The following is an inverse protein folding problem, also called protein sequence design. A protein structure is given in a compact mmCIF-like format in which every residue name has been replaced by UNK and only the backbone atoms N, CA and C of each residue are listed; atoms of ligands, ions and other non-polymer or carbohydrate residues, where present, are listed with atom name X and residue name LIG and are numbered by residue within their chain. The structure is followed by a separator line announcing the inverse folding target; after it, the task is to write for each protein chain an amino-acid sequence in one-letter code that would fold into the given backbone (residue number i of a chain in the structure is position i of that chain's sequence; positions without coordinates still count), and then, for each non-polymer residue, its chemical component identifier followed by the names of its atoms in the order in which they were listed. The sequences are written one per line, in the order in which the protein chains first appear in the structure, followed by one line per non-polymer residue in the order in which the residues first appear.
data_IF_544575141467
#
_entry.id   IF_544575141467
#
_cell.length_a   1.000
_cell.length_b   1.000
_cell.length_c   1.000
_cell.angle_alpha   90.00
_cell.angle_beta   90.00
_cell.angle_gamma   90.00
#
_symmetry.space_group_name_H-M   'P 1'
#
loop_
_entity.id
_entity.type
_entity.pdbx_description
1 polymer ?
#
# COMPACT_ATOMS: atom_id res chain seq x y z
N UNK A 1 19.06 4.69 -31.86
CA UNK A 1 17.66 4.12 -32.25
C UNK A 1 16.65 4.86 -31.43
N UNK A 2 15.47 4.76 -31.93
CA UNK A 2 14.23 5.87 -31.50
C UNK A 2 13.79 4.52 -30.25
N UNK A 3 13.89 5.12 -28.78
CA UNK A 3 13.39 4.61 -27.50
C UNK A 3 11.75 4.64 -27.64
N UNK A 4 10.66 3.66 -28.07
CA UNK A 4 9.57 3.65 -28.08
C UNK A 4 9.20 3.72 -26.70
N UNK A 5 8.08 4.20 -26.72
CA UNK A 5 7.67 5.06 -25.10
C UNK A 5 6.26 3.49 -25.75
N UNK A 6 6.01 2.59 -24.16
CA UNK A 6 5.15 2.05 -24.57
C UNK A 6 4.00 2.40 -22.92
N UNK A 7 2.81 1.54 -22.77
CA UNK A 7 2.23 1.84 -21.76
C UNK A 7 2.41 0.49 -21.28
N UNK A 8 2.81 0.54 -20.00
CA UNK A 8 2.72 -0.29 -18.72
C UNK A 8 2.43 0.09 -17.35
N UNK A 9 2.00 -1.22 -16.47
CA UNK A 9 1.37 -0.44 -15.22
C UNK A 9 2.86 -0.90 -14.44
N UNK A 10 3.15 0.28 -13.77
CA UNK A 10 4.32 -0.20 -13.27
C UNK A 10 3.83 -0.04 -11.47
N UNK A 11 4.23 -1.42 -10.80
CA UNK A 11 4.53 -1.38 -9.05
C UNK A 11 5.11 -1.00 -8.20
N UNK A 12 5.16 -0.52 -7.10
CA UNK A 12 5.75 -0.24 -6.19
C UNK A 12 5.06 -1.16 -4.55
N UNK A 13 5.82 -1.98 -4.55
CA UNK A 13 5.39 -3.00 -3.17
C UNK A 13 6.22 -3.17 -2.17
N UNK A 14 6.37 -2.35 -1.05
CA UNK A 14 7.05 -2.21 0.36
C UNK A 14 6.49 -2.69 1.92
N UNK A 15 7.67 -3.22 2.54
CA UNK A 15 7.40 -3.62 4.01
C UNK A 15 6.90 -2.33 4.69
N UNK A 16 5.88 -2.22 5.19
CA UNK A 16 5.61 -1.55 6.37
C UNK A 16 5.92 -1.57 7.85
N UNK A 17 7.15 -0.32 8.20
CA UNK A 17 7.92 -0.36 9.06
C UNK A 17 8.47 -1.33 9.94
N UNK A 18 9.80 -1.91 8.39
CA UNK A 18 10.69 -2.50 8.94
C UNK A 18 11.97 -2.54 9.56
N UNK A 19 11.76 -0.80 9.67
CA UNK A 19 12.90 -0.71 10.76
C UNK A 19 12.44 -1.43 12.53
N UNK A 20 11.22 -0.91 12.64
CA UNK A 20 10.52 -1.70 13.84
C UNK A 20 10.28 -3.29 13.96
N UNK A 21 10.52 -4.16 12.75
CA UNK A 21 10.74 -5.38 12.88
C UNK A 21 12.03 -5.94 13.21
N UNK A 22 13.39 -4.83 13.08
CA UNK A 22 14.41 -5.08 13.20
C UNK A 22 14.46 -4.83 14.90
N UNK A 23 14.58 -3.83 15.41
CA UNK A 23 14.34 -3.49 16.82
C UNK A 23 13.28 -4.52 17.91
N UNK A 24 12.11 -5.39 17.59
CA UNK A 24 11.32 -6.15 18.08
C UNK A 24 11.79 -7.65 18.05
N UNK A 25 12.19 -7.99 16.80
CA UNK A 25 12.95 -9.35 16.72
C UNK A 25 13.79 -9.60 16.36
N UNK A 26 15.04 -8.80 16.19
CA UNK A 26 16.68 -8.61 16.22
C UNK A 26 16.92 -8.72 14.57
N UNK A 27 18.04 -9.15 14.27
CA UNK A 27 18.34 -8.74 12.68
C UNK A 27 17.95 -10.02 11.69
N UNK A 28 18.28 -11.32 12.14
CA UNK A 28 18.13 -12.15 11.57
C UNK A 28 16.89 -12.96 11.33
N UNK A 29 16.11 -12.37 12.35
CA UNK A 29 14.52 -12.99 12.42
C UNK A 29 13.36 -12.08 11.31
N UNK A 30 14.42 -10.84 11.34
CA UNK A 30 13.34 -9.38 10.98
C UNK A 30 13.84 -10.32 9.48
N UNK A 31 15.17 -9.98 9.19
CA UNK A 31 15.40 -10.50 7.29
C UNK A 31 14.71 -11.86 6.92
N UNK A 32 14.46 -12.58 7.99
CA UNK A 32 13.77 -13.79 7.24
C UNK A 32 12.55 -13.52 6.86
N UNK A 33 11.42 -12.81 7.81
CA UNK A 33 10.38 -12.16 7.99
C UNK A 33 10.28 -11.66 6.65
N UNK A 34 10.99 -10.38 6.17
CA UNK A 34 11.09 -9.83 4.97
C UNK A 34 11.21 -10.36 3.77
N UNK A 35 12.13 -11.46 3.81
CA UNK A 35 12.38 -12.70 2.64
C UNK A 35 11.35 -13.20 2.68
N UNK A 36 10.36 -13.71 3.69
CA UNK A 36 8.80 -14.21 3.40
C UNK A 36 8.10 -13.21 2.83
N UNK A 37 7.90 -12.07 2.35
CA UNK A 37 7.07 -11.27 2.19
C UNK A 37 7.70 -10.92 0.63
N UNK A 38 8.76 -11.00 0.86
CA UNK A 38 9.37 -10.47 -0.43
C UNK A 38 9.29 -11.59 -1.48
N UNK A 39 9.02 -13.00 -1.17
CA UNK A 39 8.58 -14.13 -2.21
C UNK A 39 7.36 -14.19 -2.07
N UNK A 40 6.42 -13.84 -1.45
CA UNK A 40 4.97 -13.55 -1.57
C UNK A 40 4.53 -12.53 -2.41
N UNK A 41 5.23 -11.46 -2.95
CA UNK A 41 5.06 -10.16 -3.62
C UNK A 41 5.66 -11.06 -4.93
N UNK A 42 7.29 -11.46 -4.89
CA UNK A 42 7.47 -12.12 -6.41
C UNK A 42 6.29 -12.79 -6.94
N UNK A 43 5.49 -13.84 -6.13
CA UNK A 43 4.32 -14.77 -6.36
C UNK A 43 3.40 -14.25 -7.28
N UNK A 44 2.90 -13.25 -6.56
CA UNK A 44 1.40 -12.07 -7.00
C UNK A 44 2.15 -11.52 -8.43
N UNK A 45 3.39 -11.50 -8.43
CA UNK A 45 3.60 -10.63 -9.98
C UNK A 45 3.45 -11.66 -10.40
N UNK A 46 3.84 -12.78 -10.53
CA UNK A 46 4.35 -13.91 -11.60
C UNK A 46 2.97 -14.46 -11.81
N UNK A 47 2.08 -14.41 -11.22
CA UNK A 47 0.75 -14.73 -11.08
C UNK A 47 -0.34 -14.16 -12.27
N UNK A 48 0.31 -12.96 -12.17
CA UNK A 48 -0.03 -12.05 -13.07
C UNK A 48 0.48 -11.66 -14.50
N UNK A 49 1.43 -12.60 -14.57
CA UNK A 49 1.94 -12.76 -15.69
C UNK A 49 3.64 -11.15 -16.14
N UNK A 50 3.13 -10.59 -15.10
CA UNK A 50 4.30 -9.63 -14.53
C UNK A 50 5.52 -9.71 -14.79
N UNK A 51 6.99 -9.13 -14.28
CA UNK A 51 7.89 -8.96 -13.94
C UNK A 51 8.70 -8.42 -13.11
N UNK A 52 9.54 -8.89 -12.00
CA UNK A 52 10.18 -7.97 -11.35
C UNK A 52 11.02 -7.69 -11.57
N UNK A 53 11.29 -6.22 -11.93
CA UNK A 53 12.32 -5.84 -12.05
C UNK A 53 13.74 -5.24 -10.97
N UNK A 54 13.08 -4.97 -10.25
CA UNK A 54 14.42 -4.90 -9.06
C UNK A 54 13.56 -5.36 -7.53
N UNK A 55 14.72 -5.62 -6.53
CA UNK A 55 14.40 -5.28 -5.23
C UNK A 55 15.45 -4.27 -4.36
N UNK A 56 15.02 -3.48 -4.12
CA UNK A 56 15.61 -2.59 -3.37
C UNK A 56 15.70 -2.42 -1.94
N UNK A 57 16.61 -3.17 -1.10
CA UNK A 57 15.98 -3.31 0.35
C UNK A 57 14.84 -4.32 0.68
N UNK A 58 13.71 -3.89 1.01
CA UNK A 58 12.32 -4.83 1.28
C UNK A 58 11.35 -3.80 0.31
N UNK A 59 11.66 -3.26 -0.40
CA UNK A 59 10.55 -2.70 -1.84
C UNK A 59 10.80 -3.60 -2.73
N UNK A 60 10.06 -3.86 -3.62
CA UNK A 60 9.49 -4.44 -4.82
C UNK A 60 9.35 -3.41 -5.96
N UNK A 61 10.00 -3.35 -6.84
CA UNK A 61 9.31 -3.09 -8.32
C UNK A 61 9.57 -4.07 -8.99
N UNK A 62 7.80 -3.87 -9.69
CA UNK A 62 7.42 -4.90 -11.03
C UNK A 62 6.47 -4.15 -11.63
N UNK A 63 6.83 -4.75 -13.24
CA UNK A 63 6.04 -4.18 -13.86
C UNK A 63 5.02 -5.33 -14.52
N UNK A 64 3.38 -4.41 -14.93
CA UNK A 64 2.65 -5.55 -15.64
C UNK A 64 2.06 -4.57 -16.63
N UNK A 65 1.50 -5.60 -17.75
CA UNK A 65 1.32 -4.77 -19.12
C UNK A 65 -0.10 -4.48 -19.17
N UNK A 66 -0.78 -4.54 -17.95
CA UNK A 66 -2.12 -3.91 -17.87
C UNK A 66 -2.76 -3.26 -16.74
N UNK A 67 -3.28 -2.52 -16.53
CA UNK A 67 -3.58 -1.33 -14.95
C UNK A 67 -4.47 -3.24 -14.30
N UNK A 68 -5.45 -3.57 -14.86
CA UNK A 68 -6.03 -4.77 -14.36
C UNK A 68 -5.16 -5.61 -13.79
N UNK A 69 -4.37 -6.37 -14.39
CA UNK A 69 -2.74 -6.83 -13.84
C UNK A 69 -2.56 -6.46 -12.69
N UNK A 70 -2.03 -5.12 -12.39
CA UNK A 70 -1.37 -5.03 -11.73
C UNK A 70 -2.29 -4.82 -10.36
N UNK A 71 -4.11 -4.14 -10.52
CA UNK A 71 -4.65 -4.18 -9.50
C UNK A 71 -4.65 -5.18 -8.76
N UNK A 72 -4.87 -6.52 -9.69
CA UNK A 72 -4.84 -8.06 -9.07
C UNK A 72 -3.68 -8.43 -8.29
N UNK A 73 -2.34 -8.35 -9.29
CA UNK A 73 -1.31 -8.31 -8.57
C UNK A 73 -1.35 -7.63 -7.03
N UNK A 74 -1.23 -6.51 -7.27
CA UNK A 74 -1.43 -5.60 -5.86
C UNK A 74 -2.57 -6.40 -4.56
N UNK A 75 -3.27 -6.92 -4.94
CA UNK A 75 -4.79 -7.30 -4.11
C UNK A 75 -4.19 -8.89 -3.53
N UNK A 76 -3.64 -9.45 -4.59
CA UNK A 76 -2.88 -10.72 -3.75
C UNK A 76 -2.26 -10.79 -2.90
N UNK A 77 -1.17 -9.56 -3.59
CA UNK A 77 -0.03 -9.23 -2.22
C UNK A 77 -0.45 -9.00 -0.92
N UNK A 78 -2.19 -8.09 -1.00
CA UNK A 78 -1.82 -7.39 0.32
C UNK A 78 -2.58 -8.93 0.65
N UNK A 79 -3.71 -10.13 0.39
CA UNK A 79 -3.87 -10.93 0.56
C UNK A 79 -2.88 -12.20 1.72
N UNK A 80 -2.28 -11.94 0.38
CA UNK A 80 -1.03 -13.21 1.23
C UNK A 80 -0.20 -12.74 2.11
N UNK A 81 0.18 -11.49 2.23
CA UNK A 81 0.48 -10.97 3.57
C UNK A 81 0.14 -11.37 4.89
N UNK A 82 -1.33 -10.46 4.75
CA UNK A 82 -1.92 -10.63 5.80
C UNK A 82 -2.08 -11.95 6.05
N UNK A 83 -1.67 -12.98 5.36
CA UNK A 83 -2.13 -14.34 6.14
C UNK A 83 -1.40 -14.88 6.47
N UNK A 84 0.00 -14.06 6.26
CA UNK A 84 1.85 -14.35 7.13
C UNK A 84 1.10 -14.97 9.06
N UNK A 85 1.19 -15.47 9.12
CA UNK A 85 1.19 -15.26 10.80
C UNK A 85 2.05 -14.43 11.79
N UNK A 86 1.42 -13.98 12.89
CA UNK A 86 2.00 -12.77 13.15
C UNK A 86 3.41 -13.02 13.58
N UNK A 87 4.42 -12.77 14.39
CA UNK A 87 5.95 -13.05 14.62
C UNK A 87 6.16 -12.23 15.75
N UNK A 88 6.26 -12.89 17.02
CA UNK A 88 6.42 -12.53 18.24
C UNK A 88 5.35 -11.60 18.38
N UNK A 89 4.08 -11.33 18.23
CA UNK A 89 3.06 -10.54 17.70
C UNK A 89 3.21 -9.39 16.99
N UNK A 90 4.25 -9.49 15.78
CA UNK A 90 4.13 -8.37 15.00
C UNK A 90 3.62 -8.81 13.46
N UNK A 91 2.10 -8.36 13.18
CA UNK A 91 2.00 -8.79 12.17
C UNK A 91 2.61 -7.51 10.91
N UNK A 92 3.19 -8.13 10.27
CA UNK A 92 3.58 -7.95 8.57
C UNK A 92 2.93 -7.17 8.05
N UNK A 93 2.94 -6.16 6.87
CA UNK A 93 1.88 -5.13 6.23
C UNK A 93 2.74 -4.85 5.12
N UNK A 94 2.06 -4.49 4.39
CA UNK A 94 2.94 -3.84 2.84
C UNK A 94 2.05 -3.10 2.45
N UNK A 95 2.40 -1.97 1.91
CA UNK A 95 1.98 -0.39 1.32
C UNK A 95 2.65 -0.74 0.05
N UNK A 96 1.62 -0.81 -1.13
CA UNK A 96 1.54 -0.77 -2.79
C UNK A 96 1.25 0.32 -3.18
N UNK A 97 1.81 0.72 -4.11
CA UNK A 97 1.53 2.00 -5.16
C UNK A 97 1.87 1.52 -6.65
N UNK A 98 0.99 1.84 -7.57
CA UNK A 98 1.15 1.19 -8.98
C UNK A 98 0.38 2.51 -9.67
N UNK A 99 0.63 2.72 -11.01
CA UNK A 99 0.21 3.72 -12.05
C UNK A 99 0.70 3.13 -13.29
N UNK A 100 -0.93 3.47 -14.45
CA UNK A 100 -0.57 2.56 -15.58
C UNK A 100 -0.33 3.69 -16.54
N UNK A 101 1.20 3.79 -17.34
CA UNK A 101 1.44 5.34 -17.97
C UNK A 101 2.79 4.56 -18.66
N UNK A 102 2.84 5.47 -19.79
CA UNK A 102 4.18 5.53 -20.68
C UNK A 102 5.46 5.78 -20.38
N UNK A 103 5.80 4.76 -20.57
CA UNK A 103 7.42 3.95 -19.97
C UNK A 103 8.17 3.60 -21.03
N UNK A 104 9.44 3.91 -20.72
CA UNK A 104 11.05 3.65 -21.50
C UNK A 104 11.19 2.39 -20.84
N UNK A 105 11.54 1.36 -21.54
CA UNK A 105 12.25 0.31 -20.85
C UNK A 105 13.86 0.03 -21.75
N UNK A 106 15.08 0.04 -20.63
CA UNK A 106 16.27 0.00 -21.22
C UNK A 106 16.95 -0.38 -20.23
N UNK A 107 17.93 -1.27 -20.95
CA UNK A 107 18.59 -2.28 -20.47
C UNK A 107 17.85 -3.60 -19.36
N UNK A 108 16.42 -3.66 -19.19
CA UNK A 108 15.71 -4.44 -18.05
C UNK A 108 15.25 -3.62 -17.41
N UNK A 109 15.71 -2.47 -17.00
CA UNK A 109 15.33 -0.97 -16.03
C UNK A 109 14.03 -0.35 -17.72
N UNK A 110 13.12 0.31 -16.39
CA UNK A 110 12.15 1.32 -16.60
C UNK A 110 12.58 3.08 -16.01
N UNK A 111 12.24 3.41 -16.91
CA UNK A 111 12.31 5.56 -17.02
C UNK A 111 10.95 5.73 -17.36
N UNK A 112 10.79 6.52 -17.18
CA UNK A 112 9.89 7.88 -17.21
C UNK A 112 9.28 8.55 -15.96
N UNK A 113 7.79 9.28 -16.66
CA UNK A 113 6.87 9.85 -15.48
C UNK A 113 6.15 8.77 -14.86
N UNK A 114 5.55 7.79 -15.87
CA UNK A 114 4.62 6.52 -15.11
C UNK A 114 5.87 6.03 -13.84
N UNK A 115 6.88 5.69 -13.83
CA UNK A 115 7.47 5.40 -12.69
C UNK A 115 7.58 6.16 -11.27
N UNK A 116 7.85 7.83 -11.61
CA UNK A 116 7.67 8.27 -10.67
C UNK A 116 6.92 8.45 -9.76
N UNK A 117 5.28 8.51 -11.08
CA UNK A 117 3.86 8.45 -10.72
C UNK A 117 3.66 7.28 -9.58
N UNK A 118 4.34 6.09 -10.01
CA UNK A 118 4.11 4.94 -9.20
C UNK A 118 4.76 4.62 -7.92
N UNK A 119 5.94 5.44 -7.77
CA UNK A 119 6.86 5.54 -6.33
C UNK A 119 6.17 6.43 -5.35
N UNK A 120 5.55 7.56 -6.16
CA UNK A 120 4.75 8.44 -5.62
C UNK A 120 3.48 7.81 -4.58
N UNK A 121 2.85 7.29 -5.66
CA UNK A 121 1.49 6.04 -5.18
C UNK A 121 1.98 5.08 -4.07
N UNK A 122 3.19 4.47 -4.33
CA UNK A 122 3.43 3.47 -2.97
C UNK A 122 3.74 4.77 -1.93
N UNK A 123 4.56 5.86 -2.23
CA UNK A 123 4.90 6.61 -0.67
C UNK A 123 3.66 6.94 0.00
N UNK A 124 2.32 7.29 -0.60
CA UNK A 124 1.26 8.18 -0.40
C UNK A 124 0.23 6.62 0.73
N UNK A 125 0.89 5.79 0.24
CA UNK A 125 0.51 4.28 1.06
C UNK A 125 0.54 3.80 2.44
N UNK A 126 -0.40 3.89 3.26
CA UNK A 126 -0.06 3.17 4.99
C UNK A 126 -0.04 1.66 4.62
N UNK A 127 0.87 1.20 5.79
CA UNK A 127 0.49 -0.43 5.48
C UNK A 127 -0.79 -0.68 5.61
N UNK A 128 -1.04 -2.05 4.48
CA UNK A 128 -2.58 -2.27 4.16
C UNK A 128 -3.17 -1.39 3.35
N UNK A 129 -2.70 -0.93 2.70
CA UNK A 129 -3.31 0.43 1.65
C UNK A 129 -2.54 -0.09 0.22
N UNK A 130 -3.34 0.08 -0.88
CA UNK A 130 -2.76 0.09 -2.03
C UNK A 130 -3.32 1.05 -2.63
N UNK A 131 -2.53 2.04 -3.50
CA UNK A 131 -2.95 3.31 -3.88
C UNK A 131 -2.76 3.25 -5.11
N UNK A 132 -3.55 3.87 -6.09
CA UNK A 132 -3.12 3.69 -7.50
C UNK A 132 -3.44 5.43 -7.70
N UNK A 133 -3.97 6.30 -9.45
CA UNK A 133 -3.70 7.20 -9.85
C UNK A 133 -4.88 7.03 -10.66
N UNK A 134 -5.75 8.39 -10.81
CA UNK A 134 -6.78 8.64 -11.33
C UNK A 134 -6.52 8.19 -13.33
N UNK A 135 -5.78 8.29 -13.87
CA UNK A 135 -5.56 7.92 -15.02
C UNK A 135 -5.32 6.06 -14.87
N UNK A 136 -5.15 5.53 -14.08
CA UNK A 136 -5.08 3.87 -14.17
C UNK A 136 -6.40 3.76 -13.87
N UNK A 137 -7.15 4.49 -13.01
CA UNK A 137 -8.89 4.05 -12.54
C UNK A 137 -9.11 4.42 -14.00
N UNK A 138 -9.18 4.88 -14.83
CA UNK A 138 -9.51 5.55 -16.11
C UNK A 138 -9.61 4.31 -17.30
N UNK A 139 -8.42 3.16 -16.58
CA UNK A 139 -7.93 2.27 -17.55
C UNK A 139 -8.13 0.78 -16.85
N UNK A 140 -8.52 0.68 -16.18
CA UNK A 140 -9.49 -0.34 -15.19
C UNK A 140 -10.58 -0.71 -16.03
N UNK A 141 -10.84 -2.40 -16.11
CA UNK A 141 -12.00 -2.53 -16.33
C UNK A 141 -12.84 -2.32 -15.51
N UNK A 142 -14.82 -2.15 -16.32
CA UNK A 142 -15.53 -1.62 -15.18
C UNK A 142 -15.96 -2.21 -14.06
N UNK A 143 -15.43 -4.10 -13.72
CA UNK A 143 -15.81 -4.27 -12.93
C UNK A 143 -14.48 -3.99 -11.59
N UNK A 144 -12.95 -4.20 -12.09
CA UNK A 144 -12.26 -3.63 -10.97
C UNK A 144 -12.57 -2.08 -10.70
N UNK A 145 -12.64 -1.54 -11.80
CA UNK A 145 -13.37 0.08 -11.46
C UNK A 145 -13.78 0.32 -10.03
N UNK A 146 -14.98 -0.36 -9.83
CA UNK A 146 -16.12 -0.37 -8.41
C UNK A 146 -15.61 -0.88 -7.33
N UNK A 147 -14.31 -1.30 -7.51
CA UNK A 147 -13.27 -1.93 -6.48
C UNK A 147 -12.53 -0.53 -6.18
N UNK A 148 -12.70 0.29 -6.56
CA UNK A 148 -11.61 1.65 -5.76
C UNK A 148 -12.95 2.94 -5.44
N UNK A 149 -12.02 3.69 -4.44
CA UNK A 149 -12.46 4.85 -3.80
C UNK A 149 -11.32 5.87 -3.90
N UNK A 150 -12.04 6.96 -4.15
CA UNK A 150 -11.60 8.44 -4.25
C UNK A 150 -11.30 8.78 -3.05
N UNK A 151 -9.80 9.00 -2.94
CA UNK A 151 -9.37 9.96 -2.03
C UNK A 151 -9.10 11.27 -1.80
N UNK A 152 -9.56 12.44 -2.78
CA UNK A 152 -9.31 13.73 -2.95
C UNK A 152 -8.08 13.78 -4.11
N UNK A 153 -7.61 15.33 -4.62
CA UNK A 153 -6.94 15.12 -5.58
C UNK A 153 -5.74 15.78 -5.08
N UNK A 154 -4.73 15.64 -4.47
CA UNK A 154 -3.57 15.96 -3.96
C UNK A 154 -2.57 16.43 -5.06
N UNK A 155 -1.80 18.00 -4.77
CA UNK A 155 -0.92 18.30 -5.35
C UNK A 155 0.03 17.57 -5.20
N UNK A 156 0.58 17.73 -6.66
CA UNK A 156 1.51 16.79 -7.34
C UNK A 156 3.26 17.55 -7.36
N UNK A 157 3.87 17.06 -6.40
CA UNK A 157 5.16 18.21 -6.14
C UNK A 157 6.17 18.02 -7.56
N UNK A 158 6.06 19.25 -8.37
CA UNK A 158 7.18 18.95 -9.42
C UNK A 158 6.07 19.45 -10.68
N UNK A 159 4.53 18.67 -10.71
CA UNK A 159 3.86 18.93 -11.97
C UNK A 159 3.09 20.51 -11.00
N UNK A 160 2.13 20.93 -12.56
CA UNK A 160 1.64 21.60 -11.99
C UNK A 160 -0.34 20.89 -12.36
N UNK A 161 -0.54 20.15 -12.96
CA UNK A 161 -1.57 18.96 -12.83
C UNK A 161 -1.45 18.61 -10.92
N UNK A 162 -2.54 18.32 -10.50
CA UNK A 162 -3.05 17.73 -9.49
C UNK A 162 -3.66 16.37 -10.40
N UNK A 163 -2.85 15.36 -9.38
CA UNK A 163 -3.26 14.06 -9.71
C UNK A 163 -4.07 13.63 -8.84
N UNK A 164 -5.67 12.73 -9.21
CA UNK A 164 -6.56 12.08 -8.59
C UNK A 164 -6.08 10.91 -8.26
N UNK A 165 -6.39 10.65 -6.35
CA UNK A 165 -5.68 9.76 -5.98
C UNK A 165 -6.80 8.87 -5.62
N UNK A 166 -6.59 7.42 -5.89
CA UNK A 166 -7.37 6.41 -5.21
C UNK A 166 -7.07 5.10 -4.59
N UNK A 167 -7.28 4.93 -3.58
CA UNK A 167 -7.23 3.50 -2.77
C UNK A 167 -8.30 2.32 -3.54
N UNK A 168 -7.50 1.43 -3.50
CA UNK A 168 -7.71 0.22 -4.82
C UNK A 168 -8.63 -0.73 -2.99
N UNK A 169 -9.69 -1.04 -2.66
CA UNK A 169 -10.74 -1.93 -1.89
C UNK A 169 -10.44 -3.29 -2.22
N UNK A 170 -9.19 -3.94 -1.06
CA UNK A 170 -8.75 -5.19 -1.85
C UNK A 170 -9.72 -6.50 -0.68
N UNK A 171 -10.51 -6.12 0.73
CA UNK A 171 -10.80 -6.58 1.57
C UNK A 171 -12.18 -6.24 1.57
N UNK A 172 -13.16 -7.61 1.61
CA UNK A 172 -14.58 -7.20 1.42
C UNK A 172 -15.23 -6.32 2.12
N UNK A 173 -16.08 -5.63 2.40
CA UNK A 173 -16.65 -4.33 3.18
C UNK A 173 -17.22 -5.08 4.67
N UNK A 174 -17.05 -5.96 4.74
CA UNK A 174 -17.97 -6.69 5.99
C UNK A 174 -16.27 -7.20 6.91
N UNK A 175 -15.54 -7.67 6.41
CA UNK A 175 -14.10 -7.61 7.05
C UNK A 175 -13.83 -6.01 7.67
N UNK A 176 -13.73 -5.25 6.66
CA UNK A 176 -13.59 -3.37 7.46
C UNK A 176 -14.42 -3.07 8.58
N UNK A 177 -15.45 -3.80 8.65
CA UNK A 177 -16.62 -3.14 9.99
C UNK A 177 -15.79 -3.64 11.03
N UNK A 178 -15.31 -5.28 10.98
CA UNK A 178 -15.06 -5.99 12.21
C UNK A 178 -13.18 -5.13 12.68
N UNK A 179 -12.62 -4.68 12.04
CA UNK A 179 -11.52 -4.04 12.09
C UNK A 179 -11.62 -2.36 12.31
N UNK A 180 -12.47 -2.13 12.47
CA UNK A 180 -13.27 -0.27 12.98
C UNK A 180 -13.29 -0.61 14.07
N UNK A 181 -14.18 -1.73 14.30
CA UNK A 181 -14.53 -1.98 16.00
C UNK A 181 -13.49 -2.07 16.77
N UNK A 182 -12.37 -2.62 16.38
CA UNK A 182 -11.22 -2.63 17.27
C UNK A 182 -10.31 -2.26 17.70
N UNK A 183 -10.52 -0.48 17.50
CA UNK A 183 -9.69 0.47 17.40
C UNK A 183 -10.51 1.35 18.69
N UNK A 184 -11.01 1.04 19.41
CA UNK A 184 -11.69 1.93 20.40
C UNK A 184 -12.21 1.39 22.38
N UNK A 185 -10.58 1.31 22.51
CA UNK A 185 -10.93 1.70 24.35
C UNK A 185 -10.98 2.76 24.49
N UNK A 186 -11.60 3.82 24.31
CA UNK A 186 -11.85 5.10 24.72
C UNK A 186 -12.55 4.81 26.56
N UNK A 187 -11.18 4.72 27.43
CA UNK A 187 -10.99 4.64 28.48
C UNK A 187 -11.50 6.21 29.28
N UNK A 188 -12.74 6.78 28.93
CA UNK A 188 -13.50 7.57 29.83
C UNK A 188 -13.67 7.44 31.28
N UNK A 189 -12.13 8.43 31.97
CA UNK A 189 -12.31 8.15 33.12
C UNK A 189 -12.97 9.93 33.01
N UNK A 190 -14.18 9.63 33.54
CA UNK A 190 -14.82 10.70 34.55
C UNK A 190 -14.21 11.09 35.68
N UNK A 191 -13.71 12.55 35.87
CA UNK A 191 -13.60 12.78 37.30
C UNK A 191 -14.84 12.99 38.01
N UNK A 192 -15.08 12.62 38.91
CA UNK A 192 -16.51 12.94 39.81
C UNK A 192 -15.61 14.20 40.91
N UNK A 193 -16.33 15.42 40.60
CA UNK A 193 -15.79 16.13 41.32
C UNK A 193 -17.35 16.45 42.73
N UNK A 194 -17.09 15.88 43.53
CA UNK A 194 -17.67 16.03 44.73
C UNK A 194 -17.71 17.44 45.16
N UNK A 195 -18.46 17.80 44.90
CA UNK A 195 -18.74 19.38 45.83
C UNK A 195 -19.55 19.42 47.36
N UNK A 196 -18.45 19.45 48.08
CA UNK A 196 -18.94 19.45 49.59
C UNK A 196 -19.32 20.69 50.06
N UNK A 197 -20.48 20.77 49.87
CA UNK A 197 -20.80 22.12 50.85
C UNK A 197 -20.89 21.57 52.13
N UNK A 198 -19.58 22.92 52.65
CA UNK A 198 -19.57 23.61 54.50
C UNK A 198 -20.82 23.87 54.75
N UNK A 199 -21.76 23.67 55.81
CA UNK A 199 -22.45 24.41 56.31
C UNK A 199 -21.63 25.05 57.53
N UNK A 200 -22.16 26.44 57.84
CA UNK A 200 -21.71 27.11 58.41
C UNK A 200 -22.77 27.20 59.93
N UNK A 201 -22.80 26.45 60.53
CA UNK A 201 -23.89 27.57 61.76
C UNK A 201 -22.96 27.82 62.85
N UNK A 202 -23.54 29.45 63.21
CA UNK A 202 -23.46 30.26 64.16
C UNK A 202 -22.48 29.83 65.14
#
# INVERSE_FOLDING_TARGET
MATVSRQFAILFADVSGSTSLYERLGDERALAAIESVLSELRKSVAIQRGRVVKTIGDEVMAVLDTADAAMQAACDMQNRVAAIPPIKDARLAIRVGFHFGPAIEEQGDFFGDAVNTAARMAGLAKGGQVITSGPTVDALSPLLRESTRDLDAMPVKGKQDEIRIFEVLWQDSEDLTTLASRESPVSTHEPTLTLTYGERVL
#
